data_IF_057454432654
#
_entry.id   IF_057454432654
#
_cell.length_a   1.000
_cell.length_b   1.000
_cell.length_c   1.000
_cell.angle_alpha   90.00
_cell.angle_beta   90.00
_cell.angle_gamma   90.00
#
_symmetry.space_group_name_H-M   'P 1'
#
loop_
_entity.id
_entity.type
_entity.pdbx_description
1 polymer ?
#
# COMPACT_ATOMS: atom_id res chain seq x y z
N UNK A 1 -11.05 7.63 -14.28
CA UNK A 1 -10.74 7.70 -13.20
C UNK A 1 -9.16 8.45 -12.95
N UNK A 2 -8.82 9.04 -11.75
CA UNK A 2 -7.78 9.67 -11.42
C UNK A 2 -6.46 8.59 -10.86
N UNK A 3 -5.44 8.73 -11.36
CA UNK A 3 -4.38 7.81 -11.05
C UNK A 3 -4.72 7.24 -9.48
N UNK A 4 -4.97 7.87 -8.22
CA UNK A 4 -4.99 7.07 -7.00
C UNK A 4 -5.99 6.95 -6.87
N UNK A 5 -7.23 6.26 -7.76
CA UNK A 5 -8.60 5.91 -7.58
C UNK A 5 -8.03 4.43 -8.64
N UNK A 6 -6.97 4.62 -9.61
CA UNK A 6 -6.32 3.38 -9.64
C UNK A 6 -6.10 2.49 -8.99
N UNK A 7 -4.76 3.29 -8.51
CA UNK A 7 -3.93 2.83 -7.26
C UNK A 7 -4.67 2.04 -6.45
N UNK A 8 -6.00 2.51 -5.33
CA UNK A 8 -6.61 2.22 -4.82
C UNK A 8 -7.33 0.94 -5.03
N UNK A 9 -7.88 0.74 -6.31
CA UNK A 9 -8.41 -0.51 -6.48
C UNK A 9 -7.33 -1.64 -6.69
N UNK A 10 -6.22 -1.37 -7.08
CA UNK A 10 -5.03 -2.48 -6.77
C UNK A 10 -4.97 -2.93 -5.81
N UNK A 11 -4.49 -1.84 -5.01
CA UNK A 11 -3.96 -1.93 -2.84
C UNK A 11 -5.31 -2.83 -2.53
N UNK A 12 -6.92 -2.62 -2.91
CA UNK A 12 -8.09 -3.60 -2.68
C UNK A 12 -7.96 -4.99 -2.93
N UNK A 13 -7.32 -5.09 -4.32
CA UNK A 13 -7.31 -6.64 -4.83
C UNK A 13 -5.95 -7.25 -3.93
N UNK A 14 -4.86 -6.58 -4.57
CA UNK A 14 -3.51 -7.18 -3.63
C UNK A 14 -4.05 -7.43 -2.58
N UNK A 15 -4.71 -6.76 -1.53
CA UNK A 15 -4.95 -7.41 -0.28
C UNK A 15 -5.91 -8.47 0.07
N UNK A 16 -6.72 -8.30 -0.87
CA UNK A 16 -7.49 -9.58 -0.74
C UNK A 16 -6.98 -10.93 -1.03
N UNK A 17 -6.01 -10.72 -1.84
CA UNK A 17 -5.09 -11.76 -2.55
C UNK A 17 -4.15 -12.38 -1.74
N UNK A 18 -3.19 -11.11 -0.64
CA UNK A 18 -2.44 -11.89 0.05
C UNK A 18 -2.50 -11.73 1.49
N UNK A 19 -4.04 -11.74 1.57
CA UNK A 19 -4.54 -12.07 3.22
C UNK A 19 -6.30 -12.27 2.97
N UNK A 20 -6.39 -13.51 2.23
CA UNK A 20 -7.52 -13.90 1.92
C UNK A 20 -8.14 -14.39 3.29
N UNK A 21 -7.86 -14.16 4.56
CA UNK A 21 -8.95 -14.28 5.95
C UNK A 21 -9.07 -13.25 6.82
N UNK A 22 -8.49 -11.94 6.40
CA UNK A 22 -8.43 -10.84 6.73
C UNK A 22 -9.75 -9.69 6.60
N UNK A 23 -10.13 -9.02 6.72
CA UNK A 23 -11.23 -8.11 6.52
C UNK A 23 -10.95 -6.99 5.95
N UNK A 24 -10.71 -6.19 4.57
CA UNK A 24 -10.51 -5.00 3.79
C UNK A 24 -11.14 -4.09 4.86
N UNK A 25 -10.26 -3.36 5.26
CA UNK A 25 -11.06 -2.66 6.15
C UNK A 25 -11.09 -1.41 4.75
N UNK A 26 -12.00 -0.08 5.39
CA UNK A 26 -12.67 1.17 4.72
C UNK A 26 -10.94 1.64 4.15
N UNK A 27 -10.99 2.72 2.98
CA UNK A 27 -9.58 3.28 2.78
C UNK A 27 -9.16 3.80 3.74
N UNK A 28 -10.01 4.96 4.11
CA UNK A 28 -9.24 5.79 5.80
C UNK A 28 -9.24 5.02 7.33
N UNK A 29 -9.31 3.67 7.06
CA UNK A 29 -9.16 3.37 8.53
C UNK A 29 -8.21 2.24 8.84
N UNK A 30 -7.48 2.58 9.65
CA UNK A 30 -6.06 1.98 9.80
C UNK A 30 -5.68 0.40 9.29
N UNK A 31 -4.31 0.52 8.89
CA UNK A 31 -4.30 -0.82 7.90
C UNK A 31 -3.68 -1.74 9.17
N UNK A 32 -2.57 -1.04 9.91
CA UNK A 32 -1.47 -1.76 10.80
C UNK A 32 -1.75 -1.04 11.91
N UNK A 33 -1.70 -1.61 13.06
CA UNK A 33 -1.02 -1.47 14.52
C UNK A 33 -2.94 -1.55 15.22
N UNK A 34 -3.00 -0.30 16.80
CA UNK A 34 -4.18 -0.78 17.19
C UNK A 34 -5.28 -0.22 16.46
N UNK A 35 -5.83 -1.44 15.95
CA UNK A 35 -7.34 -1.14 14.94
C UNK A 35 -7.34 -1.76 13.46
N UNK A 36 -5.81 -1.62 13.46
CA UNK A 36 -5.37 -2.47 11.82
C UNK A 36 -5.73 -4.09 11.67
N UNK A 37 -6.03 -4.29 10.63
CA UNK A 37 -6.06 -6.05 10.57
C UNK A 37 -4.45 -6.41 10.11
N UNK A 38 -3.53 -5.92 10.02
CA UNK A 38 -2.28 -5.75 10.00
C UNK A 38 -1.76 -6.15 10.76
N UNK A 39 -0.57 -7.28 11.15
CA UNK A 39 0.49 -7.25 12.63
C UNK A 39 1.79 -7.24 11.44
N UNK A 40 3.07 -7.09 12.13
CA UNK A 40 4.30 -6.82 12.02
C UNK A 40 4.86 -7.34 10.78
N UNK A 41 4.05 -8.87 10.53
CA UNK A 41 4.99 -10.04 9.44
C UNK A 41 3.53 -9.56 8.21
N UNK A 42 2.83 -9.78 8.23
CA UNK A 42 1.06 -9.58 7.25
C UNK A 42 1.96 -8.03 6.49
N UNK A 43 2.23 -7.01 7.47
CA UNK A 43 2.44 -5.48 6.76
C UNK A 43 3.43 -6.13 5.77
N UNK A 44 4.47 -6.51 6.40
CA UNK A 44 6.13 -6.52 5.59
C UNK A 44 5.48 -7.63 4.12
N UNK A 45 4.82 -9.11 4.31
CA UNK A 45 4.38 -9.46 3.27
C UNK A 45 3.77 -8.29 2.34
N UNK A 46 2.34 -7.80 2.56
CA UNK A 46 1.87 -7.10 1.92
C UNK A 46 2.55 -5.96 1.00
N UNK A 47 3.66 -5.46 1.70
CA UNK A 47 4.15 -4.51 1.44
C UNK A 47 4.55 -4.71 0.06
N UNK A 48 5.22 -6.23 0.27
CA UNK A 48 6.19 -6.54 -1.51
C UNK A 48 5.79 -6.96 -2.17
N UNK A 49 4.13 -7.64 -1.88
CA UNK A 49 2.92 -8.25 -2.56
C UNK A 49 2.60 -6.40 -3.71
N UNK A 50 2.08 -5.35 -2.48
CA UNK A 50 2.12 -4.06 -3.30
C UNK A 50 3.28 -3.24 -4.53
N UNK A 51 4.40 -3.49 -3.82
CA UNK A 51 5.82 -3.13 -4.19
C UNK A 51 5.14 -4.09 -6.03
N UNK A 52 5.21 -5.01 -5.95
CA UNK A 52 5.47 -6.10 -6.72
C UNK A 52 4.07 -5.86 -8.01
N UNK A 53 3.16 -5.55 -7.32
CA UNK A 53 1.90 -5.19 -7.94
C UNK A 53 2.04 -3.81 -8.84
N UNK A 54 2.28 -2.85 -8.20
CA UNK A 54 2.29 -1.25 -8.81
C UNK A 54 3.41 -1.60 -9.89
N UNK A 55 4.82 -2.26 -9.39
CA UNK A 55 5.45 -2.47 -10.80
C UNK A 55 5.31 -2.33 -11.95
N UNK A 56 4.57 -4.11 -11.55
CA UNK A 56 3.85 -5.19 -13.07
C UNK A 56 2.78 -4.24 -13.41
N UNK A 57 2.02 -3.29 -12.78
CA UNK A 57 0.98 -2.38 -13.39
C UNK A 57 1.47 -1.50 -14.37
N UNK A 58 2.19 -0.27 -13.67
CA UNK A 58 2.29 0.56 -14.46
C UNK A 58 3.85 0.85 -14.86
N UNK A 59 4.45 -0.18 -14.89
CA UNK A 59 6.03 -0.90 -15.64
C UNK A 59 6.91 -0.13 -14.65
N UNK A 60 7.33 0.28 -13.76
CA UNK A 60 8.02 0.82 -13.14
C UNK A 60 8.63 0.37 -11.69
N UNK A 61 10.30 0.85 -11.46
CA UNK A 61 10.55 0.52 -9.89
C UNK A 61 10.64 1.29 -9.57
N UNK A 62 9.51 1.39 -8.14
CA UNK A 62 9.43 1.96 -6.89
C UNK A 62 9.66 1.02 -5.94
N UNK A 63 10.17 1.22 -4.67
CA UNK A 63 10.34 1.22 -3.30
C UNK A 63 9.25 1.32 -2.28
N UNK A 64 8.02 0.58 -2.30
CA UNK A 64 7.00 1.08 -1.59
C UNK A 64 7.77 0.90 -0.04
N UNK A 65 8.51 -0.26 0.45
CA UNK A 65 9.26 -0.06 1.90
C UNK A 65 10.41 0.60 2.20
N UNK A 66 10.72 1.79 1.12
CA UNK A 66 11.85 2.14 1.57
C UNK A 66 11.97 3.04 3.27
N UNK A 67 13.48 3.09 3.41
CA UNK A 67 13.64 3.61 4.78
C UNK A 67 12.86 5.06 5.23
N UNK A 68 12.21 5.70 3.88
CA UNK A 68 11.71 6.55 3.92
C UNK A 68 9.99 7.01 4.56
N UNK A 69 9.66 5.26 4.36
CA UNK A 69 8.37 4.57 4.90
C UNK A 69 8.24 4.15 5.88
N UNK A 70 9.23 4.27 6.45
CA UNK A 70 9.81 3.85 8.13
C UNK A 70 9.77 4.88 8.95
N UNK A 71 9.84 6.02 8.63
CA UNK A 71 9.49 7.01 9.38
C UNK A 71 8.37 7.63 10.05
N UNK A 72 8.27 7.34 11.04
CA UNK A 72 7.56 7.48 12.34
C UNK A 72 6.19 8.35 12.10
N UNK A 73 6.72 9.99 10.98
CA UNK A 73 5.93 10.94 11.20
C UNK A 73 5.02 10.68 9.58
N UNK A 74 5.14 9.79 8.71
CA UNK A 74 4.57 9.84 7.35
C UNK A 74 4.79 8.50 7.06
N UNK A 75 4.28 7.47 7.66
CA UNK A 75 4.05 5.89 7.43
C UNK A 75 2.99 5.94 6.46
N UNK A 76 3.08 5.33 5.48
CA UNK A 76 2.21 5.05 4.49
C UNK A 76 0.97 4.04 4.84
N UNK A 77 1.65 3.03 5.53
CA UNK A 77 0.86 1.93 5.99
C UNK A 77 -0.16 2.80 6.93
N UNK A 78 -0.33 3.66 7.43
CA UNK A 78 -1.58 4.37 8.37
C UNK A 78 -2.71 3.81 7.55
N UNK A 79 -3.15 3.63 6.20
CA UNK A 79 -4.64 3.44 5.69
C UNK A 79 -4.31 3.26 3.95
N UNK A 80 -5.45 2.47 3.51
CA UNK A 80 -4.98 2.13 2.09
C UNK A 80 -5.25 3.64 1.01
N UNK A 81 -5.82 4.93 1.62
CA UNK A 81 -5.92 5.87 1.10
C UNK A 81 -4.17 6.16 1.36
N UNK A 82 -3.85 6.64 2.16
CA UNK A 82 -2.31 7.13 2.40
C UNK A 82 -1.19 5.89 1.65
N UNK A 83 -1.39 4.84 1.62
CA UNK A 83 -0.80 4.12 0.64
C UNK A 83 -0.81 4.07 -1.41
N UNK A 84 -2.28 4.24 -1.10
CA UNK A 84 -2.27 5.06 -2.63
C UNK A 84 -1.37 6.11 -2.76
N UNK A 85 -1.88 7.13 -2.34
CA UNK A 85 -1.19 8.72 -2.05
C UNK A 85 0.59 8.49 -2.43
N UNK A 86 0.60 7.83 -1.49
CA UNK A 86 2.46 7.61 -1.36
C UNK A 86 2.60 6.70 -2.51
N UNK A 87 2.10 5.37 -3.26
CA UNK A 87 2.49 4.82 -4.70
C UNK A 87 2.52 5.80 -5.83
N UNK A 88 1.60 7.05 -5.90
CA UNK A 88 1.34 7.67 -6.40
C UNK A 88 2.35 8.69 -6.82
N UNK A 89 2.90 9.37 -5.78
CA UNK A 89 4.27 10.10 -5.13
C UNK A 89 5.60 9.72 -5.48
N UNK A 90 5.62 7.78 -5.87
CA UNK A 90 7.09 7.47 -6.07
C UNK A 90 6.53 7.18 -7.47
N UNK A 91 5.28 6.77 -8.14
CA UNK A 91 5.33 6.49 -9.83
C UNK A 91 5.50 8.07 -10.22
N UNK A 92 5.21 9.28 -9.81
CA UNK A 92 5.52 10.32 -10.33
C UNK A 92 7.32 10.81 -10.20
N UNK A 93 7.65 10.21 -8.93
CA UNK A 93 9.03 10.97 -9.06
C UNK A 93 9.84 9.72 -9.85
N UNK A 94 9.18 8.43 -10.24
CA UNK A 94 9.96 8.10 -11.43
C UNK A 94 10.10 8.08 -12.43
N UNK A 95 9.10 9.34 -12.84
CA UNK A 95 8.83 9.07 -14.26
C UNK A 95 9.82 10.24 -14.96
#
# INVERSE_FOLDING_TARGET
MTETEALLTLLRETFREALPHRKLPADDAPLFGDGGPLDSMDLVNFAADVEDAVNARFGADVVVADARALSRSRSPFRSLRALAEWCAELLDAAA
#
